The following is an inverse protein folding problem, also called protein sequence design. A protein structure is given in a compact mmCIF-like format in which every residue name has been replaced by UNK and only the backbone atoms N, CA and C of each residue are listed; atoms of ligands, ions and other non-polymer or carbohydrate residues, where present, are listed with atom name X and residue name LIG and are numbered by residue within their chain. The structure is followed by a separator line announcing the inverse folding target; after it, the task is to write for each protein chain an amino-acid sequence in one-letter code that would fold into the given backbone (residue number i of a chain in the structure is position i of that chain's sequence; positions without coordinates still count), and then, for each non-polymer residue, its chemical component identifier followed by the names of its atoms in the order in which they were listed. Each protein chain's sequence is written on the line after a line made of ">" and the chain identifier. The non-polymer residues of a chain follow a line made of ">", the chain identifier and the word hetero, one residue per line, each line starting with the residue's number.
data_IF_350953358880
#
_entry.id   IF_350953358880
#
_cell.length_a   1.000
_cell.length_b   1.000
_cell.length_c   1.000
_cell.angle_alpha   90.00
_cell.angle_beta   90.00
_cell.angle_gamma   90.00
#
_symmetry.space_group_name_H-M   'P 1'
#
loop_
_entity.id
_entity.type
_entity.pdbx_description
1 polymer ?
#
# COMPACT_ATOMS: atom_id res chain seq x y z
N UNK A 1 -26.64 -20.55 12.13
CA UNK A 1 -27.67 -19.63 12.54
C UNK A 1 -26.79 -18.21 11.40
N UNK A 2 -27.73 -17.36 11.76
CA UNK A 2 -27.36 -16.23 10.73
C UNK A 2 -26.32 -15.36 11.16
N UNK A 3 -25.77 -15.12 12.03
CA UNK A 3 -24.43 -14.46 12.46
C UNK A 3 -23.29 -15.08 12.18
N UNK A 4 -23.34 -16.66 12.06
CA UNK A 4 -21.79 -16.81 11.72
C UNK A 4 -22.18 -17.48 10.35
N UNK A 5 -22.85 -17.70 9.61
CA UNK A 5 -23.59 -17.40 7.75
C UNK A 5 -22.18 -15.71 7.61
N UNK A 6 -23.10 -14.79 8.30
CA UNK A 6 -22.92 -13.49 7.88
C UNK A 6 -21.57 -13.31 7.77
N UNK A 7 -21.03 -13.46 9.48
CA UNK A 7 -19.26 -13.51 9.88
C UNK A 7 -18.75 -13.95 8.73
N UNK A 8 -18.82 -15.51 8.19
CA UNK A 8 -18.02 -16.25 7.24
C UNK A 8 -17.86 -15.29 6.01
N UNK A 9 -19.51 -15.18 5.76
CA UNK A 9 -19.43 -14.00 3.67
C UNK A 9 -18.63 -12.91 4.01
N UNK A 10 -18.75 -12.28 5.39
CA UNK A 10 -17.53 -11.11 5.75
C UNK A 10 -16.58 -11.72 5.04
N UNK A 11 -15.85 -12.31 5.98
CA UNK A 11 -14.62 -12.99 5.47
C UNK A 11 -14.03 -13.12 4.71
N UNK A 12 -14.81 -13.88 3.83
CA UNK A 12 -14.87 -14.40 2.86
C UNK A 12 -15.14 -13.51 1.90
N UNK A 13 -15.29 -11.72 1.91
CA UNK A 13 -15.59 -10.73 0.97
C UNK A 13 -13.95 -10.06 1.22
N UNK A 14 -13.85 -10.18 2.30
CA UNK A 14 -12.51 -9.24 2.64
C UNK A 14 -11.19 -9.88 1.92
N UNK A 15 -11.28 -11.27 2.21
CA UNK A 15 -10.19 -12.42 1.39
C UNK A 15 -10.51 -12.25 -0.03
N UNK A 16 -11.57 -11.82 -0.81
CA UNK A 16 -11.13 -11.57 -2.30
C UNK A 16 -11.21 -9.94 -2.43
N UNK A 17 -11.24 -9.45 -1.70
CA UNK A 17 -10.82 -7.70 -1.63
C UNK A 17 -9.34 -8.00 -1.82
N UNK A 18 -8.75 -8.83 -0.76
CA UNK A 18 -7.53 -8.60 -0.37
C UNK A 18 -6.60 -9.29 -1.85
N UNK A 19 -7.12 -10.51 -2.35
CA UNK A 19 -6.83 -11.06 -3.54
C UNK A 19 -6.69 -9.98 -4.60
N UNK A 20 -7.46 -9.13 -4.95
CA UNK A 20 -7.62 -8.34 -5.86
C UNK A 20 -6.46 -7.34 -6.00
N UNK A 21 -6.01 -6.88 -4.47
CA UNK A 21 -5.09 -5.41 -4.22
C UNK A 21 -3.90 -6.36 -4.52
N UNK A 22 -2.79 -5.82 -5.91
CA UNK A 22 -1.80 -5.72 -6.07
C UNK A 22 -0.62 -4.98 -5.88
N UNK A 23 0.75 -5.30 -5.84
CA UNK A 23 1.70 -4.38 -5.81
C UNK A 23 1.32 -3.26 -6.36
N UNK A 24 1.02 -3.99 -8.21
CA UNK A 24 0.61 -3.03 -9.51
C UNK A 24 -0.11 -2.03 -9.25
N UNK A 25 -1.34 -2.22 -8.86
CA UNK A 25 -2.43 -1.98 -8.49
C UNK A 25 -2.47 -0.66 -7.43
N UNK A 26 -1.40 -1.18 -6.80
CA UNK A 26 -1.25 -0.30 -5.15
C UNK A 26 -0.21 0.92 -5.96
N UNK A 27 0.65 0.30 -6.76
CA UNK A 27 1.61 1.57 -7.59
C UNK A 27 0.80 2.87 -8.52
N UNK A 28 0.47 2.00 -8.80
CA UNK A 28 -1.10 2.92 -10.02
C UNK A 28 -1.69 4.02 -9.35
N UNK A 29 -2.02 3.61 -8.29
CA UNK A 29 -3.16 4.15 -7.81
C UNK A 29 -2.75 4.97 -6.77
N UNK A 30 -1.51 4.30 -6.25
CA UNK A 30 -0.57 5.79 -5.05
C UNK A 30 -0.19 7.31 -6.47
N UNK A 31 0.61 6.53 -7.29
CA UNK A 31 0.87 7.41 -8.56
C UNK A 31 0.27 7.86 -9.24
N UNK A 32 -1.03 7.58 -9.04
CA UNK A 32 -2.11 8.52 -9.55
C UNK A 32 -2.65 9.87 -8.58
N UNK A 33 -2.79 9.35 -7.28
CA UNK A 33 -2.95 10.07 -6.36
C UNK A 33 -2.15 11.46 -5.59
N UNK A 34 -0.11 11.21 -6.23
CA UNK A 34 0.46 11.58 -5.45
C UNK A 34 1.22 12.22 -6.81
N UNK A 35 0.28 12.30 -7.93
CA UNK A 35 1.14 13.44 -9.57
C UNK A 35 2.14 12.99 -9.78
N UNK A 36 2.28 11.57 -9.58
CA UNK A 36 4.03 10.96 -10.13
C UNK A 36 3.75 10.07 -10.91
N UNK A 37 4.68 9.43 -12.16
CA UNK A 37 4.69 8.82 -12.70
C UNK A 37 4.23 6.92 -12.11
N UNK A 38 4.19 6.08 -12.51
CA UNK A 38 4.11 4.87 -12.11
C UNK A 38 5.50 4.60 -12.36
N UNK A 39 6.07 4.81 -13.45
CA UNK A 39 8.15 4.78 -13.27
C UNK A 39 8.81 4.68 -12.64
N UNK A 40 8.02 5.95 -11.63
CA UNK A 40 9.09 6.30 -10.67
C UNK A 40 8.99 5.68 -9.31
N UNK A 41 7.96 4.60 -9.29
CA UNK A 41 7.97 3.74 -8.57
C UNK A 41 9.22 2.97 -8.20
N UNK A 42 9.74 2.27 -8.94
CA UNK A 42 10.80 1.31 -9.38
C UNK A 42 12.33 2.01 -10.22
N UNK A 43 12.13 3.57 -10.47
CA UNK A 43 13.02 4.17 -11.07
C UNK A 43 14.48 4.80 -9.66
N UNK A 44 15.43 4.62 -9.63
CA UNK A 44 16.13 5.53 -9.32
C UNK A 44 16.73 6.88 -9.03
N UNK A 45 16.14 7.58 -7.39
CA UNK A 45 15.94 9.00 -7.85
C UNK A 45 15.68 9.42 -6.01
N UNK A 46 15.61 10.10 -5.86
CA UNK A 46 15.99 11.09 -4.55
C UNK A 46 14.82 12.68 -5.07
N UNK A 47 13.95 12.39 -5.76
CA UNK A 47 13.44 13.35 -5.21
C UNK A 47 12.41 13.22 -4.14
N UNK A 48 11.96 14.29 -3.34
CA UNK A 48 11.55 13.41 -2.01
C UNK A 48 9.61 13.66 -2.27
N UNK A 49 9.12 14.13 -3.61
CA UNK A 49 7.90 14.04 -3.68
C UNK A 49 7.59 12.72 -4.50
N UNK A 50 8.14 11.82 -5.23
CA UNK A 50 8.56 10.50 -5.67
C UNK A 50 9.11 9.65 -4.27
N UNK A 51 9.98 9.91 -3.45
CA UNK A 51 10.41 9.32 -2.61
C UNK A 51 9.48 8.72 -1.57
N UNK A 52 8.47 10.02 -1.28
CA UNK A 52 7.19 9.88 -0.31
C UNK A 52 6.17 9.13 -1.19
N UNK A 53 5.96 9.01 -2.47
CA UNK A 53 4.93 7.97 -2.74
C UNK A 53 5.19 7.28 -2.68
N UNK A 54 6.35 6.70 -2.87
CA UNK A 54 7.34 5.23 -3.19
C UNK A 54 7.09 4.35 -1.98
N UNK A 55 7.07 5.46 -0.89
CA UNK A 55 6.96 5.03 0.67
C UNK A 55 5.54 4.64 0.98
N UNK A 56 5.02 5.84 0.83
CA UNK A 56 3.41 5.01 0.79
C UNK A 56 3.30 3.85 -0.07
N UNK A 57 3.63 3.62 -1.40
CA UNK A 57 3.11 2.53 -1.91
C UNK A 57 3.46 1.16 -1.35
N UNK A 58 5.10 1.10 -0.94
CA UNK A 58 5.52 0.29 0.03
C UNK A 58 4.80 -0.30 1.01
N UNK A 59 4.45 0.93 1.99
CA UNK A 59 3.22 0.42 3.20
C UNK A 59 2.09 0.26 2.99
N UNK A 60 1.53 -0.05 2.10
CA UNK A 60 0.37 -0.13 1.28
C UNK A 60 0.60 -1.87 1.08
N UNK A 61 1.80 -1.69 0.17
CA UNK A 61 1.91 -3.79 -0.55
C UNK A 61 2.32 -4.19 0.96
N UNK A 62 3.32 -3.46 2.02
CA UNK A 62 2.92 -4.68 3.42
C UNK A 62 1.65 -4.58 3.75
N UNK A 63 1.14 -3.87 3.98
CA UNK A 63 -0.71 -3.89 4.78
C UNK A 63 -1.52 -4.22 4.32
N UNK A 64 -1.75 -4.51 2.58
CA UNK A 64 -2.38 -5.13 2.03
C UNK A 64 -2.65 -6.24 1.54
N UNK A 65 -1.17 -6.71 0.98
CA UNK A 65 -1.30 -7.57 0.48
C UNK A 65 0.11 -8.70 1.21
N UNK A 66 -0.20 -10.48 1.28
CA UNK A 66 0.69 -10.95 1.37
C UNK A 66 1.82 -11.28 1.35
N UNK A 67 2.55 -10.17 0.45
CA UNK A 67 3.56 -10.56 -0.44
C UNK A 67 5.09 -10.66 0.70
N UNK A 68 5.92 -10.61 1.06
CA UNK A 68 7.13 -10.65 1.54
C UNK A 68 7.77 -9.46 1.44
N UNK A 69 8.64 -9.24 2.36
CA UNK A 69 9.32 -7.97 2.36
C UNK A 69 10.09 -7.73 1.03
N UNK A 70 10.77 -9.03 1.10
CA UNK A 70 11.73 -9.18 -0.60
C UNK A 70 10.67 -8.82 -1.95
N UNK A 71 9.91 -9.93 -1.62
CA UNK A 71 9.23 -9.73 -2.91
C UNK A 71 8.74 -8.23 -2.93
N UNK A 72 7.89 -7.12 -2.41
CA UNK A 72 7.98 -5.93 -2.53
C UNK A 72 9.16 -5.43 -2.48
N UNK A 73 10.56 -5.44 -2.12
CA UNK A 73 11.90 -4.79 -2.20
C UNK A 73 11.42 -5.47 -4.28
N UNK A 74 11.28 -5.83 -4.58
CA UNK A 74 12.00 -6.43 -5.81
C UNK A 74 11.08 -5.42 -6.95
N UNK A 75 9.58 -5.25 -7.02
CA UNK A 75 8.32 -4.71 -7.29
C UNK A 75 8.55 -3.24 -7.02
N UNK A 76 9.43 -2.41 -6.43
CA UNK A 76 10.00 -1.41 -6.35
C UNK A 76 11.43 -1.22 -6.95
N UNK A 77 12.65 -2.32 -7.19
CA UNK A 77 13.78 -2.01 -6.97
C UNK A 77 14.64 -1.41 -6.27
N UNK A 78 14.03 -1.98 -4.68
CA UNK A 78 15.21 -1.61 -3.77
C UNK A 78 15.50 -3.45 -2.73
N UNK A 79 15.34 -3.48 -1.86
CA UNK A 79 15.93 -4.08 -0.88
C UNK A 79 14.99 -4.44 0.07
N UNK A 80 15.24 -5.71 0.62
CA UNK A 80 13.89 -5.35 1.72
C UNK A 80 14.66 -4.67 3.27
N UNK A 81 15.50 -4.52 3.63
CA UNK A 81 15.78 -3.27 4.63
C UNK A 81 15.15 -1.60 4.28
N UNK A 82 15.11 -1.56 2.61
CA UNK A 82 14.55 -0.04 2.18
C UNK A 82 13.08 -0.88 2.61
N UNK A 83 12.29 -1.49 2.33
CA UNK A 83 11.28 -1.72 2.78
C UNK A 83 10.74 -1.89 3.99
N UNK A 84 11.55 -2.14 4.91
CA UNK A 84 11.24 -2.23 6.19
C UNK A 84 11.10 -0.25 6.76
N UNK A 85 12.21 -0.02 6.20
CA UNK A 85 12.66 1.73 6.71
C UNK A 85 11.27 2.55 6.27
N UNK A 86 10.85 2.01 4.85
CA UNK A 86 9.74 3.07 4.50
C UNK A 86 8.41 3.25 5.24
N UNK A 87 8.12 1.47 5.52
CA UNK A 87 7.25 0.82 6.56
C UNK A 87 6.90 1.84 7.94
N UNK A 88 8.12 1.42 8.55
CA UNK A 88 8.42 2.51 9.80
C UNK A 88 8.09 3.77 9.94
N UNK A 89 8.73 4.43 8.47
CA UNK A 89 8.52 5.80 8.39
C UNK A 89 7.22 6.42 8.37
N UNK A 90 6.73 5.71 7.46
CA UNK A 90 5.16 5.98 6.90
C UNK A 90 4.04 5.65 8.67
N UNK A 91 4.58 4.84 9.33
CA UNK A 91 3.63 4.55 11.06
C UNK A 91 3.99 5.28 11.39
N UNK A 92 5.56 6.03 11.96
CA UNK A 92 5.97 7.06 12.25
C UNK A 92 4.57 8.11 12.33
N UNK A 93 4.70 8.77 10.85
CA UNK A 93 4.20 10.28 10.10
C UNK A 93 3.03 10.07 10.64
N UNK A 94 2.22 8.70 10.50
CA UNK A 94 0.44 8.63 10.94
C UNK A 94 0.31 8.80 12.40
N UNK A 95 1.57 8.90 13.32
CA UNK A 95 1.26 8.72 14.59
C UNK A 95 0.96 10.44 14.57
N UNK A 96 1.45 10.83 14.31
CA UNK A 96 1.50 12.61 14.48
C UNK A 96 0.64 13.21 13.03
N UNK A 97 -0.17 12.34 11.90
CA UNK A 97 -0.64 13.22 11.09
C UNK A 97 -2.02 12.71 10.48
N UNK A 98 -3.40 13.59 11.49
CA UNK A 98 -4.58 13.27 10.86
C UNK A 98 -4.79 13.28 9.47
N UNK A 99 -4.17 13.72 8.58
CA UNK A 99 -4.45 14.44 7.69
C UNK A 99 -3.70 13.01 6.75
N UNK A 100 -1.99 12.40 7.19
CA UNK A 100 -2.19 11.44 6.49
C UNK A 100 -2.65 10.26 6.73
N UNK A 101 -2.94 10.04 7.77
CA UNK A 101 -4.43 8.59 8.43
C UNK A 101 -5.27 8.85 7.09
N UNK A 102 -6.12 9.92 6.99
CA UNK A 102 -7.03 10.23 6.50
C UNK A 102 -7.07 9.74 5.10
N UNK A 103 -6.15 10.36 4.08
CA UNK A 103 -4.82 9.93 2.61
C UNK A 103 -4.58 8.32 2.37
N UNK A 104 -4.35 7.84 3.41
CA UNK A 104 -4.07 6.26 3.10
C UNK A 104 -5.31 6.00 3.61
N UNK A 105 -6.60 6.03 4.42
CA UNK A 105 -7.75 5.22 4.43
C UNK A 105 -8.52 5.20 3.19
N UNK A 106 -8.18 6.65 2.35
CA UNK A 106 -9.29 6.60 1.26
C UNK A 106 -8.40 5.88 -0.02
N UNK A 107 -7.49 5.92 0.04
CA UNK A 107 -6.18 5.08 -1.00
C UNK A 107 -6.85 3.33 -0.55
N UNK A 108 -6.58 2.99 0.50
CA UNK A 108 -6.95 2.00 0.75
C UNK A 108 -8.59 1.13 0.11
N UNK A 109 -9.36 2.55 0.78
CA UNK A 109 -10.81 2.34 0.50
C UNK A 109 -10.89 1.86 -1.51
N UNK A 110 -10.42 2.65 -2.33
CA UNK A 110 -10.26 2.68 -3.36
C UNK A 110 -9.48 1.54 -3.77
N UNK A 111 -8.68 0.86 -3.67
CA UNK A 111 -7.96 -0.29 -3.45
C UNK A 111 -8.98 -1.29 -3.40
N UNK A 112 -9.45 -1.40 -2.17
CA UNK A 112 -10.37 -2.41 -1.94
C UNK A 112 -11.68 -2.83 -2.52
N UNK A 113 -11.91 -1.44 -3.42
CA UNK A 113 -13.38 -1.86 -4.32
C UNK A 113 -13.38 -1.47 -5.58
N UNK A 114 -11.96 -1.91 -6.28
CA UNK A 114 -12.07 -2.21 -7.76
C UNK A 114 -12.49 -3.68 -7.80
#
# INVERSE_FOLDING_TARGET
>A
TDEVIEGLLKDILREEGRRRVTIQSIQKEVASHFDVRIADMSARGRRSDVAFARQIAMYLSRTMTDHSLVEIGRAFGRDHGTVIHAVKKVESRMENSQDLRYKLSILGTRLSNV
#
